data_IF_669588811254
#
_entry.id   IF_669588811254
#
_cell.length_a   1.000
_cell.length_b   1.000
_cell.length_c   1.000
_cell.angle_alpha   90.00
_cell.angle_beta   90.00
_cell.angle_gamma   90.00
#
_symmetry.space_group_name_H-M   'P 1'
#
loop_
_entity.id
_entity.type
_entity.pdbx_description
1 polymer ?
#
# COMPACT_ATOMS: atom_id res chain seq x y z
N UNK A 1 -0.26 -8.93 -10.63
CA UNK A 1 -0.17 -10.11 -10.27
C UNK A 1 0.64 -10.07 -9.33
N UNK A 2 2.01 -9.54 -9.59
CA UNK A 2 3.28 -9.20 -8.80
C UNK A 2 2.90 -8.91 -7.25
N UNK A 3 1.98 -7.75 -6.60
CA UNK A 3 2.06 -7.37 -5.97
C UNK A 3 1.14 -8.17 -5.43
N UNK A 4 0.06 -9.08 -5.58
CA UNK A 4 -0.77 -10.24 -4.89
C UNK A 4 -0.04 -11.24 -4.36
N UNK A 5 0.88 -11.81 -5.55
CA UNK A 5 1.97 -13.17 -5.06
C UNK A 5 2.69 -12.30 -4.06
N UNK A 6 3.49 -11.26 -3.79
CA UNK A 6 4.24 -10.94 -2.47
C UNK A 6 2.90 -10.91 -1.15
N UNK A 7 1.86 -10.40 -1.32
CA UNK A 7 0.76 -10.81 -0.58
C UNK A 7 0.71 -12.02 0.26
N UNK A 8 0.12 -12.36 -1.02
CA UNK A 8 -0.06 -14.05 -0.78
C UNK A 8 0.64 -14.95 0.02
N UNK A 9 1.91 -14.56 -0.22
CA UNK A 9 3.18 -15.40 0.07
C UNK A 9 3.33 -14.82 1.61
N UNK A 10 3.07 -13.44 2.11
CA UNK A 10 3.50 -13.45 3.62
C UNK A 10 2.40 -13.50 4.38
N UNK A 11 0.51 -13.36 3.96
CA UNK A 11 -0.37 -13.34 4.46
C UNK A 11 -1.02 -15.22 4.31
N UNK A 12 -0.98 -15.42 5.73
CA UNK A 12 -1.52 -17.10 6.51
C UNK A 12 -2.93 -16.15 7.44
N UNK A 13 -4.17 -16.78 6.87
CA UNK A 13 -5.40 -16.40 7.35
C UNK A 13 -5.76 -17.12 8.87
N UNK A 14 -5.17 -15.95 9.89
CA UNK A 14 -5.72 -16.24 11.46
C UNK A 14 -4.39 -16.94 12.11
N UNK A 15 -3.28 -16.58 11.12
CA UNK A 15 -2.09 -16.79 12.05
C UNK A 15 -0.63 -15.79 11.77
N UNK A 16 0.26 -15.69 11.88
CA UNK A 16 1.12 -14.65 11.71
C UNK A 16 1.63 -14.62 10.90
N UNK A 17 1.94 -13.97 10.05
CA UNK A 17 2.70 -13.79 8.74
C UNK A 17 3.97 -14.81 9.18
N UNK A 18 4.62 -16.03 8.61
CA UNK A 18 5.62 -17.06 8.87
C UNK A 18 7.21 -16.82 8.02
N UNK A 19 8.22 -16.07 8.87
CA UNK A 19 9.19 -15.56 8.36
C UNK A 19 10.00 -16.53 7.16
N UNK A 20 9.33 -17.89 7.37
CA UNK A 20 9.60 -19.08 6.26
C UNK A 20 9.13 -18.83 4.98
N UNK A 21 8.31 -18.18 4.56
CA UNK A 21 7.27 -17.83 3.20
C UNK A 21 6.42 -19.44 2.99
N UNK A 22 6.08 -19.98 3.82
CA UNK A 22 5.55 -20.59 4.09
C UNK A 22 4.02 -20.68 2.75
N UNK A 23 3.69 -21.79 1.71
CA UNK A 23 2.76 -21.17 0.84
C UNK A 23 1.02 -21.35 1.62
N UNK A 24 0.50 -20.11 1.65
CA UNK A 24 -1.05 -20.03 1.91
C UNK A 24 -1.92 -20.96 1.73
N UNK A 25 -2.70 -21.66 2.10
CA UNK A 25 -3.82 -22.36 2.21
C UNK A 25 -4.54 -22.16 0.80
N UNK A 26 -5.27 -23.21 -0.25
CA UNK A 26 -5.74 -23.22 -0.77
C UNK A 26 -6.33 -22.71 -1.19
N UNK A 27 -7.29 -21.67 -1.71
CA UNK A 27 -8.89 -20.83 -2.01
C UNK A 27 -8.59 -20.01 -2.54
N UNK A 28 -9.69 -18.91 -2.18
CA UNK A 28 -9.15 -17.44 -2.46
C UNK A 28 -8.09 -17.11 -1.26
N UNK A 29 -6.49 -16.98 -2.32
CA UNK A 29 -5.67 -16.85 -1.54
C UNK A 29 -5.30 -15.57 -0.44
N UNK A 30 -6.46 -14.45 -0.26
CA UNK A 30 -6.06 -13.31 0.22
C UNK A 30 -7.71 -13.12 0.67
N UNK A 31 -8.53 -14.47 1.39
CA UNK A 31 -10.30 -14.22 1.97
C UNK A 31 -9.75 -13.55 3.20
N UNK A 32 -10.31 -12.49 3.71
CA UNK A 32 -10.07 -11.74 4.86
C UNK A 32 -9.07 -10.98 5.01
N UNK A 33 -7.62 -10.64 4.66
CA UNK A 33 -6.69 -10.07 4.21
C UNK A 33 -7.23 -8.27 4.01
N UNK A 34 -6.53 -7.77 4.77
CA UNK A 34 -6.45 -5.79 5.08
C UNK A 34 -5.77 -5.27 4.54
N UNK A 35 -5.77 -4.85 3.03
CA UNK A 35 -4.75 -3.92 2.72
C UNK A 35 -4.67 -2.70 2.22
N UNK A 36 -4.16 -1.65 2.86
CA UNK A 36 -4.34 -0.35 2.69
C UNK A 36 -3.18 0.07 1.48
N UNK A 37 -3.74 0.75 0.57
CA UNK A 37 -3.06 1.56 -0.27
C UNK A 37 -3.16 2.94 0.22
N UNK A 38 -1.90 3.39 0.15
CA UNK A 38 -1.87 5.03 -0.02
C UNK A 38 -1.05 5.75 -0.97
N UNK A 39 -1.56 7.09 -1.28
CA UNK A 39 -0.69 7.59 -1.94
C UNK A 39 -1.54 8.25 -3.37
N UNK A 40 -0.82 8.17 -4.16
CA UNK A 40 -1.55 8.71 -5.45
C UNK A 40 -2.14 7.67 -6.46
N UNK A 41 -3.44 8.10 -5.74
CA UNK A 41 -4.26 6.57 -6.32
C UNK A 41 -4.63 6.91 -7.97
N UNK A 42 -5.10 8.17 -8.15
CA UNK A 42 -5.01 8.91 -9.68
C UNK A 42 -4.57 8.77 -11.00
N UNK A 43 -3.31 9.07 -10.65
CA UNK A 43 -2.43 8.71 -11.39
C UNK A 43 -1.35 7.33 -11.65
N UNK A 44 -2.28 6.53 -10.84
CA UNK A 44 -1.26 4.88 -10.65
C UNK A 44 -2.31 3.94 -11.17
N UNK A 45 -1.64 3.82 -12.40
CA UNK A 45 -2.39 2.54 -13.07
C UNK A 45 -2.29 1.22 -12.19
N UNK A 46 -1.40 0.76 -11.04
CA UNK A 46 -0.85 0.13 -9.89
C UNK A 46 -2.37 0.11 -9.30
N UNK A 47 -2.20 1.25 -8.64
CA UNK A 47 -3.52 1.03 -7.49
C UNK A 47 -5.18 0.87 -7.87
N UNK A 48 -5.58 0.90 -9.06
CA UNK A 48 -6.92 0.28 -10.08
C UNK A 48 -6.52 -1.16 -9.78
N UNK A 49 -5.42 -1.78 -10.38
CA UNK A 49 -5.41 -3.10 -11.05
C UNK A 49 -5.18 -4.07 -9.65
N UNK A 50 -4.93 -3.34 -8.49
CA UNK A 50 -4.65 -3.76 -7.17
C UNK A 50 -6.02 -3.98 -6.47
N UNK A 51 -6.78 -3.09 -6.58
CA UNK A 51 -8.33 -2.82 -6.10
C UNK A 51 -8.79 -4.35 -6.84
N UNK A 52 -8.87 -3.86 -7.82
CA UNK A 52 -9.91 -5.53 -8.81
C UNK A 52 -9.00 -6.82 -8.42
N UNK A 53 -7.78 -6.46 -8.11
CA UNK A 53 -7.33 -8.22 -7.94
C UNK A 53 -7.24 -8.44 -6.57
N UNK A 54 -6.94 -7.58 -5.67
CA UNK A 54 -6.82 -8.17 -4.33
C UNK A 54 -8.52 -8.21 -3.77
N UNK A 55 -9.47 -7.71 -4.44
CA UNK A 55 -10.32 -7.67 -4.01
C UNK A 55 -11.25 -8.87 -4.57
N UNK A 56 -10.74 -9.56 -5.73
CA UNK A 56 -10.92 -10.79 -6.71
C UNK A 56 -10.60 -12.10 -5.91
N UNK A 57 -9.27 -11.71 -5.16
CA UNK A 57 -8.97 -12.95 -4.38
C UNK A 57 -9.29 -12.95 -3.01
N UNK A 58 -10.47 -11.80 -2.24
CA UNK A 58 -10.70 -12.03 -1.31
C UNK A 58 -10.61 -11.40 -0.50
N UNK A 59 -9.43 -10.02 -0.47
CA UNK A 59 -8.71 -8.99 0.32
C UNK A 59 -9.57 -8.01 0.08
N UNK A 60 -9.75 -7.16 1.62
CA UNK A 60 -10.38 -6.09 1.76
C UNK A 60 -9.49 -5.15 1.59
N UNK A 61 -9.84 -4.13 0.80
CA UNK A 61 -8.84 -2.78 0.17
C UNK A 61 -9.49 -1.38 0.29
N UNK A 62 -8.40 -0.56 1.50
CA UNK A 62 -8.76 0.88 1.55
C UNK A 62 -7.32 1.39 0.90
N UNK A 63 -7.97 2.54 0.18
CA UNK A 63 -7.28 3.84 -0.56
C UNK A 63 -7.03 4.97 0.84
N UNK A 64 -6.39 5.30 0.84
CA UNK A 64 -5.98 6.32 1.81
C UNK A 64 -5.07 7.49 1.36
N UNK A 65 -5.48 8.64 0.58
CA UNK A 65 -5.18 9.55 -0.13
C UNK A 65 -5.57 10.98 0.08
N UNK A 66 -4.97 12.03 -0.46
CA UNK A 66 -5.52 13.57 -0.13
C UNK A 66 -7.02 13.52 -1.24
N UNK A 67 -8.21 14.32 -0.82
CA UNK A 67 -9.66 13.97 -2.28
C UNK A 67 -8.72 14.24 -3.26
N UNK A 68 -7.91 15.43 -3.71
CA UNK A 68 -7.05 15.47 -4.75
C UNK A 68 -6.45 14.78 -5.47
N UNK A 69 -6.28 13.34 -4.50
CA UNK A 69 -5.33 12.21 -5.41
C UNK A 69 -6.16 11.12 -5.84
N UNK A 70 -7.48 11.14 -5.79
CA UNK A 70 -8.65 10.11 -5.98
C UNK A 70 -8.79 10.99 -6.87
N UNK A 71 -9.36 9.30 -7.90
CA UNK A 71 -10.77 9.73 -9.54
C UNK A 71 -11.73 10.05 -8.77
N UNK A 72 -12.33 10.93 -9.56
CA UNK A 72 -13.53 10.96 -10.15
C UNK A 72 -14.30 9.66 -10.01
N UNK A 73 -15.64 9.30 -9.32
CA UNK A 73 -16.94 7.71 -9.55
C UNK A 73 -16.01 6.60 -9.07
N UNK A 74 -15.06 6.85 -8.47
CA UNK A 74 -14.87 6.00 -7.47
C UNK A 74 -15.60 5.15 -6.68
N UNK A 75 -16.67 5.95 -6.58
CA UNK A 75 -18.19 4.42 -5.87
C UNK A 75 -18.13 3.70 -6.29
N UNK A 76 -17.97 3.01 -7.76
CA UNK A 76 -18.25 1.79 -8.39
C UNK A 76 -16.77 0.97 -7.82
N UNK A 77 -15.93 1.27 -7.17
CA UNK A 77 -14.70 0.55 -7.32
C UNK A 77 -14.84 -0.28 -5.58
N UNK A 78 -14.83 -1.29 -5.98
CA UNK A 78 -14.97 -2.57 -4.43
C UNK A 78 -13.90 -2.37 -3.73
N UNK A 79 -13.20 -0.58 -3.12
CA UNK A 79 -12.76 -0.58 -2.07
C UNK A 79 -13.26 0.20 -0.87
N UNK A 80 -12.92 0.62 0.17
CA UNK A 80 -13.33 1.46 1.00
C UNK A 80 -12.04 2.87 0.72
N UNK A 81 -12.70 3.75 1.48
CA UNK A 81 -11.83 4.93 1.10
C UNK A 81 -11.73 6.11 2.83
N UNK A 82 -10.54 6.52 2.71
CA UNK A 82 -10.05 7.04 3.86
C UNK A 82 -8.87 8.23 3.76
N UNK A 83 -9.19 9.46 4.65
CA UNK A 83 -8.39 10.35 4.12
C UNK A 83 -6.85 10.81 4.94
N UNK A 84 -7.33 9.22 6.39
CA UNK A 84 -6.66 9.50 7.62
C UNK A 84 -5.84 8.25 7.54
N UNK A 85 -4.34 8.28 7.55
CA UNK A 85 -3.67 7.19 7.66
C UNK A 85 -3.57 6.86 8.90
N UNK A 86 -3.49 7.39 9.61
CA UNK A 86 -3.27 7.23 11.27
C UNK A 86 -5.01 6.24 11.91
N UNK A 87 -5.45 7.20 11.36
CA UNK A 87 -7.12 6.54 11.60
C UNK A 87 -7.27 4.64 10.74
N UNK A 88 -6.95 4.78 9.70
CA UNK A 88 -6.77 3.71 8.72
C UNK A 88 -5.78 2.68 9.19
N UNK A 89 -5.03 2.92 9.99
CA UNK A 89 -4.33 2.02 10.57
C UNK A 89 -4.34 1.24 11.76
N UNK A 90 -5.25 2.45 12.60
CA UNK A 90 -5.75 2.10 14.28
C UNK A 90 -7.13 1.49 14.10
N UNK A 91 -8.10 1.20 13.27
CA UNK A 91 -9.35 0.89 12.98
C UNK A 91 -9.43 -0.35 12.12
N UNK A 92 -8.40 -0.33 11.09
CA UNK A 92 -8.46 -1.68 9.86
C UNK A 92 -7.49 -2.77 10.78
N UNK A 93 -6.49 -2.33 10.98
CA UNK A 93 -5.15 -3.00 11.75
C UNK A 93 -4.89 -4.07 10.39
N UNK A 94 -4.17 -2.92 9.52
CA UNK A 94 -4.30 -3.76 8.13
C UNK A 94 -2.81 -5.17 8.35
N UNK A 95 -3.01 -6.27 7.30
CA UNK A 95 -2.27 -6.84 7.18
C UNK A 95 -0.74 -7.10 6.46
N UNK A 96 -1.30 -5.62 5.50
CA UNK A 96 -0.33 -4.82 4.43
C UNK A 96 -0.51 -3.83 4.29
N UNK A 97 0.84 -2.60 4.28
CA UNK A 97 0.65 -1.54 3.87
C UNK A 97 1.28 -1.15 2.27
N UNK A 98 0.40 -1.06 1.44
CA UNK A 98 1.25 -0.93 -0.14
C UNK A 98 1.27 1.13 -0.21
N UNK A 99 2.37 1.39 -0.31
CA UNK A 99 2.94 2.75 -0.89
C UNK A 99 3.01 3.18 -2.27
N UNK A 100 2.02 3.94 -2.48
CA UNK A 100 2.67 4.30 -4.10
C UNK A 100 3.42 5.71 -3.81
N UNK A 101 4.29 4.96 -5.31
CA UNK A 101 5.15 6.42 -5.60
C UNK A 101 4.33 8.09 -5.98
N UNK A 102 4.96 8.60 -5.59
CA UNK A 102 4.53 10.50 -5.55
C UNK A 102 5.13 10.64 -7.25
N UNK A 103 4.71 11.21 -8.12
CA UNK A 103 5.53 11.65 -9.48
C UNK A 103 5.23 12.70 -8.97
N UNK A 104 6.98 13.05 -8.55
CA UNK A 104 7.16 14.71 -8.05
C UNK A 104 7.36 15.51 -9.52
N UNK A 105 7.50 14.97 -10.73
CA UNK A 105 7.25 15.80 -12.12
C UNK A 105 6.22 16.03 -12.00
N UNK A 106 4.83 15.64 -11.84
CA UNK A 106 3.90 15.98 -11.76
C UNK A 106 3.58 17.37 -10.92
N UNK A 107 4.10 17.17 -9.48
CA UNK A 107 3.66 18.12 -8.86
C UNK A 107 4.21 19.42 -9.00
N UNK A 108 5.73 19.78 -9.81
CA UNK A 108 5.87 20.95 -10.22
C UNK A 108 5.69 21.44 -11.67
N UNK A 109 5.00 20.55 -12.16
CA UNK A 109 4.15 21.00 -13.89
C UNK A 109 2.38 20.87 -13.29
N UNK A 110 1.93 20.73 -12.67
CA UNK A 110 0.23 21.67 -12.10
C UNK A 110 0.54 22.25 -11.71
N UNK A 111 1.14 23.72 -12.19
CA UNK A 111 0.43 24.85 -11.72
C UNK A 111 0.27 24.95 -10.26
N UNK A 112 0.69 24.29 -9.19
CA UNK A 112 0.91 24.97 -7.48
C UNK A 112 -0.41 24.91 -6.99
N UNK A 113 -1.57 24.29 -7.42
CA UNK A 113 -3.24 24.08 -6.90
C UNK A 113 -3.55 22.88 -6.08
N UNK A 114 -3.35 22.24 -6.89
CA UNK A 114 -3.68 20.43 -6.25
C UNK A 114 -2.90 19.45 -5.76
N UNK A 115 -1.40 19.76 -5.65
CA UNK A 115 -1.05 18.85 -4.94
C UNK A 115 -0.37 19.42 -3.56
N UNK A 116 0.07 18.56 -2.59
CA UNK A 116 0.46 19.28 -1.21
C UNK A 116 1.94 19.53 -1.07
N UNK A 117 2.30 19.93 -0.50
CA UNK A 117 3.91 20.07 -0.37
C UNK A 117 4.68 19.07 0.17
N UNK A 118 5.98 18.50 -0.74
CA UNK A 118 6.49 17.55 -0.53
C UNK A 118 6.49 17.10 1.09
N UNK A 119 6.63 18.06 2.33
CA UNK A 119 6.26 18.13 3.58
C UNK A 119 5.33 17.92 3.99
N UNK A 120 4.15 18.30 3.62
CA UNK A 120 2.97 18.15 4.40
C UNK A 120 2.45 16.72 3.52
N UNK A 121 2.47 16.20 2.44
CA UNK A 121 2.26 15.17 1.98
C UNK A 121 3.36 13.69 2.88
N UNK A 122 4.56 13.55 3.06
CA UNK A 122 5.28 13.36 3.89
C UNK A 122 4.89 13.48 5.53
N UNK A 123 4.61 15.06 6.04
CA UNK A 123 3.91 14.05 7.19
C UNK A 123 2.24 13.73 7.59
N UNK A 124 1.43 13.62 6.77
CA UNK A 124 0.09 13.57 6.69
C UNK A 124 -0.16 12.26 5.86
N UNK A 125 0.23 11.52 4.97
CA UNK A 125 0.55 10.39 4.58
C UNK A 125 1.63 9.37 3.99
N UNK A 126 3.12 10.05 4.68
CA UNK A 126 3.99 9.11 4.55
C UNK A 126 4.16 8.39 5.90
N UNK A 127 4.54 7.15 5.58
CA UNK A 127 4.74 5.60 5.83
C UNK A 127 5.92 6.10 7.87
N UNK A 128 5.71 6.78 8.11
CA UNK A 128 6.46 7.24 9.78
C UNK A 128 7.04 6.43 10.38
N UNK A 129 8.44 6.20 10.85
CA UNK A 129 8.42 5.45 11.99
C UNK A 129 7.36 5.16 13.10
N UNK A 130 6.96 6.00 13.09
CA UNK A 130 5.12 5.56 14.55
C UNK A 130 4.15 5.37 13.95
N UNK A 131 3.66 5.16 12.94
CA UNK A 131 2.83 4.57 12.01
C UNK A 131 3.15 3.52 11.75
N UNK A 132 4.57 3.00 11.38
CA UNK A 132 5.13 1.43 11.42
C UNK A 132 4.89 1.14 12.76
N UNK A 133 5.17 1.30 13.61
CA UNK A 133 5.01 0.56 14.90
C UNK A 133 3.34 0.43 15.34
N UNK A 134 2.48 1.51 14.83
CA UNK A 134 1.15 1.58 15.24
C UNK A 134 0.43 -0.32 14.32
N UNK A 135 1.09 -0.08 13.10
CA UNK A 135 0.84 -1.56 12.52
C UNK A 135 0.72 -2.53 13.58
N UNK A 136 -0.23 -3.84 13.28
CA UNK A 136 0.16 -5.35 13.83
C UNK A 136 1.44 -5.75 13.35
N UNK A 137 2.41 -6.19 14.36
CA UNK A 137 3.43 -6.75 14.08
C UNK A 137 4.09 -7.82 12.81
N UNK A 138 2.76 -8.22 12.21
CA UNK A 138 2.95 -9.66 11.12
C UNK A 138 2.81 -8.48 9.83
N UNK A 139 2.18 -7.16 9.97
CA UNK A 139 1.68 -6.56 8.50
C UNK A 139 3.24 -5.98 8.32
N UNK A 140 2.98 -6.00 6.60
CA UNK A 140 4.04 -5.65 5.99
C UNK A 140 4.08 -4.62 4.71
N UNK A 141 5.43 -4.22 4.26
CA UNK A 141 5.13 -3.06 3.94
C UNK A 141 5.46 -3.52 2.35
N UNK A 142 4.76 -2.55 1.57
CA UNK A 142 4.97 -2.40 0.10
C UNK A 142 5.07 -1.17 -0.45
N UNK A 143 5.73 -2.02 -1.83
CA UNK A 143 6.26 -0.46 -2.35
C UNK A 143 6.22 -0.53 -4.47
N UNK A 144 5.48 -0.60 -5.43
CA UNK A 144 5.54 -1.05 -6.65
C UNK A 144 6.83 -0.83 -6.99
N UNK A 145 7.73 0.43 -7.04
CA UNK A 145 8.71 0.70 -7.09
C UNK A 145 8.74 1.65 -8.03
N UNK A 146 9.88 2.51 -8.38
CA UNK A 146 10.82 2.91 -7.50
C UNK A 146 10.28 4.00 -6.41
N UNK A 147 10.89 3.96 -6.02
CA UNK A 147 10.18 4.83 -3.99
C UNK A 147 10.92 6.26 -4.61
N UNK A 148 10.58 7.23 -3.95
CA UNK A 148 10.89 8.06 -3.15
C UNK A 148 11.68 8.16 -1.76
N UNK A 149 12.67 7.76 -1.46
CA UNK A 149 12.83 7.58 0.28
C UNK A 149 12.89 8.87 0.88
N UNK A 150 12.18 9.18 2.17
CA UNK A 150 12.26 10.35 2.67
C UNK A 150 10.74 11.33 2.28
N UNK A 151 10.33 10.49 1.10
CA UNK A 151 8.80 10.92 0.72
C UNK A 151 7.58 10.00 1.45
N UNK A 152 7.58 8.96 0.46
CA UNK A 152 6.44 8.34 0.29
C UNK A 152 6.90 7.47 1.88
N UNK A 153 7.68 7.12 2.07
CA UNK A 153 8.97 5.97 3.23
C UNK A 153 10.18 6.81 3.56
N UNK A 154 10.59 6.87 5.11
CA UNK A 154 11.60 6.91 5.41
C UNK A 154 12.67 5.81 5.12
N UNK A 155 13.87 6.44 4.80
CA UNK A 155 15.09 5.49 4.68
C UNK A 155 15.32 4.21 5.59
N UNK A 156 14.89 4.57 6.85
CA UNK A 156 14.99 3.08 7.79
C UNK A 156 13.74 2.33 7.95
N UNK A 157 12.21 3.21 7.26
CA UNK A 157 11.44 2.01 6.81
C UNK A 157 11.45 1.02 5.54
N UNK A 158 12.41 1.81 4.63
CA UNK A 158 12.66 0.36 3.73
C UNK A 158 13.47 -0.05 3.56
N UNK A 159 14.32 -0.22 4.70
CA UNK A 159 15.46 -1.15 5.32
C UNK A 159 14.72 -2.38 6.55
N UNK A 160 13.90 -1.96 6.51
CA UNK A 160 13.42 -2.65 7.77
C UNK A 160 12.96 -4.25 7.80
N UNK A 161 12.77 -5.32 8.10
CA UNK A 161 12.37 -6.51 8.01
C UNK A 161 11.22 -6.70 7.56
N UNK A 162 10.36 -5.65 7.90
CA UNK A 162 8.63 -6.43 7.23
C UNK A 162 8.68 -5.73 6.03
N UNK A 163 9.64 -4.77 5.52
CA UNK A 163 9.72 -4.64 4.09
C UNK A 163 9.53 -5.56 3.21
N UNK A 164 8.72 -5.38 2.19
CA UNK A 164 8.52 -6.67 0.92
C UNK A 164 9.24 -5.80 -0.47
N UNK A 165 9.47 -4.66 -0.51
CA UNK A 165 9.79 -3.84 -1.62
C UNK A 165 11.10 -4.45 -2.72
N UNK A 166 12.12 -4.85 -2.29
CA UNK A 166 13.08 -5.88 -2.60
C UNK A 166 12.52 -6.82 -3.51
N UNK A 167 11.28 -8.09 -2.57
CA UNK A 167 11.20 -9.06 -2.83
C UNK A 167 9.55 -8.93 -3.97
N UNK A 168 9.07 -7.68 -3.78
CA UNK A 168 7.88 -7.87 -4.64
C UNK A 168 8.74 -7.28 -5.88
N UNK A 169 9.25 -6.22 -5.99
CA UNK A 169 10.00 -5.92 -7.52
C UNK A 169 10.80 -7.14 -8.18
N UNK A 170 11.14 -8.21 -7.35
CA UNK A 170 11.55 -9.59 -7.82
C UNK A 170 10.96 -10.63 -8.37
N UNK A 171 9.69 -10.60 -8.07
CA UNK A 171 8.63 -11.16 -7.94
C UNK A 171 7.86 -10.40 -9.61
N UNK A 172 7.94 -9.48 -10.37
CA UNK A 172 7.81 -8.96 -11.19
C UNK A 172 8.92 -9.10 -12.20
N UNK A 173 9.92 -9.80 -11.66
CA UNK A 173 10.94 -10.31 -12.99
C UNK A 173 10.76 -11.87 -13.03
N UNK A 174 9.63 -12.44 -12.36
CA UNK A 174 9.31 -14.14 -12.77
C UNK A 174 8.27 -14.40 -13.24
N UNK A 175 7.49 -13.57 -13.75
CA UNK A 175 6.07 -13.45 -14.20
C UNK A 175 6.36 -13.21 -16.09
#
# INVERSE_FOLDING_TARGET
LRDAMTLRRWYVPGAPATADGSPAPQGRDLEGARLIIVGDVLHSRVARSNVDLMTALGAKVTLVAPPTLLPVGMDDWPCEVSYNLDEAIEEIQPDAVMMLRIQRERMSAAGGGFFPSPAEYSSVYGLTSARRRAMPEHAIVMHPGPMNRGLEIPAEAADDPRSRIIEQVGNGVSV
#
